data_IF_764308763591
#
_entry.id   IF_764308763591
#
_cell.length_a   1.000
_cell.length_b   1.000
_cell.length_c   1.000
_cell.angle_alpha   90.00
_cell.angle_beta   90.00
_cell.angle_gamma   90.00
#
_symmetry.space_group_name_H-M   'P 1'
#
loop_
_entity.id
_entity.type
_entity.pdbx_description
1 polymer ?
#
# COMPACT_ATOMS: atom_id res chain seq x y z
N UNK A 1 5.38 18.31 27.24
CA UNK A 1 3.84 18.04 25.85
C UNK A 1 4.59 17.99 24.79
N UNK A 2 4.54 16.81 23.75
CA UNK A 2 5.50 16.95 22.54
C UNK A 2 4.59 16.94 22.24
N UNK A 3 4.13 17.86 20.99
CA UNK A 3 3.56 18.49 19.78
C UNK A 3 3.41 17.35 18.84
N UNK A 4 2.05 16.80 18.58
CA UNK A 4 1.92 15.66 17.24
C UNK A 4 2.17 15.97 16.15
N UNK A 5 3.57 16.11 16.05
CA UNK A 5 3.60 16.32 14.47
C UNK A 5 3.06 15.71 13.17
N UNK A 6 2.46 16.36 12.55
CA UNK A 6 1.53 16.00 11.29
C UNK A 6 2.61 15.42 10.56
N UNK A 7 2.05 13.90 9.71
CA UNK A 7 3.24 13.16 9.03
C UNK A 7 2.94 13.93 7.72
N UNK A 8 3.84 14.01 6.95
CA UNK A 8 3.85 14.25 5.33
C UNK A 8 3.77 13.31 4.81
N UNK A 9 3.15 13.70 3.11
CA UNK A 9 2.66 12.58 2.30
C UNK A 9 3.83 11.48 2.04
N UNK A 10 5.01 11.42 2.32
CA UNK A 10 5.79 11.03 1.95
C UNK A 10 5.66 9.56 3.08
N UNK A 11 5.63 10.41 4.33
CA UNK A 11 5.66 10.00 5.24
C UNK A 11 4.27 8.92 5.71
N UNK A 12 2.99 9.06 5.57
CA UNK A 12 1.93 8.55 5.01
C UNK A 12 1.79 7.27 4.08
N UNK A 13 2.46 7.72 2.71
CA UNK A 13 3.06 6.33 1.62
C UNK A 13 3.58 5.94 2.56
N UNK A 14 4.84 5.90 3.55
CA UNK A 14 5.45 4.64 3.37
C UNK A 14 5.00 3.82 4.93
N UNK A 15 4.25 4.61 5.82
CA UNK A 15 3.68 3.90 6.19
C UNK A 15 2.29 2.86 5.78
N UNK A 16 1.87 3.46 4.89
CA UNK A 16 0.72 2.13 4.09
C UNK A 16 1.55 0.74 3.25
N UNK A 17 2.37 1.09 2.62
CA UNK A 17 3.75 0.45 2.19
C UNK A 17 3.97 -1.05 3.59
N UNK A 18 4.31 -0.45 4.70
CA UNK A 18 4.59 -0.77 6.00
C UNK A 18 3.22 -2.06 5.81
N UNK A 19 2.44 -1.29 6.37
CA UNK A 19 1.31 -1.69 6.72
C UNK A 19 0.79 -2.93 5.77
N UNK A 20 0.57 -2.35 3.98
CA UNK A 20 0.72 -3.36 2.43
C UNK A 20 1.23 -4.37 2.70
N UNK A 21 2.91 -4.66 3.10
CA UNK A 21 3.63 -5.68 3.10
C UNK A 21 3.23 -6.55 4.38
N UNK A 22 2.81 -5.94 5.66
CA UNK A 22 2.37 -6.65 7.03
C UNK A 22 1.06 -7.49 6.70
N UNK A 23 0.38 -7.26 5.97
CA UNK A 23 -0.92 -7.45 5.76
C UNK A 23 -1.03 -8.77 4.56
N UNK A 24 -0.03 -8.76 3.47
CA UNK A 24 0.35 -9.43 2.91
C UNK A 24 0.84 -10.67 3.17
N UNK A 25 2.46 -10.53 3.88
CA UNK A 25 2.87 -11.76 4.36
C UNK A 25 1.87 -12.42 5.56
N UNK A 26 0.77 -11.72 6.14
CA UNK A 26 0.20 -12.56 7.10
C UNK A 26 -1.05 -13.14 6.27
N UNK A 27 -1.35 -13.27 5.04
CA UNK A 27 -2.24 -13.57 4.04
C UNK A 27 -1.40 -14.50 3.75
N UNK A 28 -0.49 -14.71 2.62
CA UNK A 28 0.74 -15.48 1.52
C UNK A 28 1.40 -16.27 2.47
N UNK A 29 1.63 -16.00 3.75
CA UNK A 29 2.76 -16.45 4.27
C UNK A 29 4.08 -16.52 4.20
N UNK A 30 4.27 -15.94 3.52
CA UNK A 30 5.85 -15.32 2.94
C UNK A 30 6.29 -13.99 3.54
N UNK A 31 7.66 -13.78 3.60
CA UNK A 31 8.29 -12.39 4.03
C UNK A 31 8.15 -12.28 2.63
N UNK A 32 7.99 -10.71 2.83
CA UNK A 32 8.13 -9.63 1.46
C UNK A 32 9.43 -8.52 1.91
N UNK A 33 10.30 -7.79 0.77
CA UNK A 33 11.31 -7.45 0.65
C UNK A 33 9.87 -6.11 -0.25
N UNK A 34 10.38 -5.04 0.17
CA UNK A 34 9.90 -3.44 -0.62
C UNK A 34 10.12 -3.68 -2.20
N UNK A 35 11.10 -4.33 -2.81
CA UNK A 35 11.60 -4.20 -4.10
C UNK A 35 11.01 -5.33 -4.45
N UNK A 36 10.36 -6.39 -4.33
CA UNK A 36 9.35 -7.43 -4.98
C UNK A 36 8.01 -7.16 -5.72
N UNK A 37 7.07 -7.52 -6.36
CA UNK A 37 6.13 -7.68 -7.36
C UNK A 37 5.44 -8.39 -6.29
N UNK A 38 3.84 -7.65 -6.40
CA UNK A 38 2.60 -7.93 -5.99
C UNK A 38 2.46 -9.54 -6.42
N UNK A 39 2.45 -9.91 -7.66
CA UNK A 39 2.67 -10.95 -8.19
C UNK A 39 3.43 -11.95 -8.14
N UNK A 40 4.48 -11.95 -8.19
CA UNK A 40 5.73 -12.90 -7.68
C UNK A 40 6.04 -13.26 -6.29
N UNK A 41 5.25 -12.44 -5.55
CA UNK A 41 5.81 -13.21 -4.11
C UNK A 41 4.03 -14.08 -3.35
N UNK A 42 3.18 -14.27 -4.85
CA UNK A 42 1.98 -14.94 -4.83
C UNK A 42 0.47 -14.36 -4.21
N UNK A 43 0.89 -12.80 -4.40
CA UNK A 43 -0.52 -11.81 -4.35
C UNK A 43 -1.24 -12.09 -5.57
N UNK A 44 -2.13 -12.29 -5.77
CA UNK A 44 -3.49 -12.14 -6.27
C UNK A 44 -4.60 -11.38 -6.24
N UNK A 45 -5.85 -11.28 -7.34
CA UNK A 45 -6.89 -10.32 -7.52
C UNK A 45 -7.50 -10.52 -6.26
N UNK A 46 -7.85 -11.24 -5.71
CA UNK A 46 -9.32 -11.17 -4.06
C UNK A 46 -8.34 -10.53 -3.38
N UNK A 47 -6.90 -10.77 -3.15
CA UNK A 47 -5.99 -10.06 -2.21
C UNK A 47 -5.77 -8.84 -2.47
N UNK A 48 -5.53 -8.39 -3.42
CA UNK A 48 -5.65 -6.69 -3.99
C UNK A 48 -6.75 -6.15 -3.53
N UNK A 49 -7.61 -6.48 -4.11
CA UNK A 49 -9.08 -5.93 -3.34
C UNK A 49 -9.14 -5.74 -2.12
N UNK A 50 -9.06 -6.69 -1.68
CA UNK A 50 -8.66 -6.69 0.25
C UNK A 50 -7.86 -5.50 0.68
N UNK A 51 -6.40 -5.36 0.35
CA UNK A 51 -5.32 -4.74 0.64
C UNK A 51 -6.17 -3.27 0.00
N UNK A 52 -6.04 -3.59 -1.08
CA UNK A 52 -6.28 -1.90 -1.45
C UNK A 52 -7.74 -1.18 -0.77
N UNK A 53 -8.65 -2.17 -0.55
CA UNK A 53 -10.01 -1.41 0.22
C UNK A 53 -9.40 -0.83 1.75
N UNK A 54 -8.32 -1.77 2.36
CA UNK A 54 -7.87 -1.22 3.53
C UNK A 54 -6.66 -0.52 3.61
N UNK A 55 -5.79 -0.08 2.66
CA UNK A 55 -5.48 0.88 2.41
C UNK A 55 -6.37 1.84 2.54
N UNK A 56 -6.99 2.21 1.19
CA UNK A 56 -7.65 3.30 1.21
C UNK A 56 -8.61 3.84 1.93
N UNK A 57 -9.44 2.69 3.00
CA UNK A 57 -10.04 3.24 4.32
C UNK A 57 -8.68 3.70 5.39
N UNK A 58 -7.66 3.58 5.98
CA UNK A 58 -6.70 3.41 6.63
C UNK A 58 -5.98 4.73 6.09
N UNK A 59 -5.89 5.43 5.21
CA UNK A 59 -4.18 6.04 4.59
C UNK A 59 -5.40 7.37 3.93
N UNK A 60 -6.37 6.95 3.40
CA UNK A 60 -7.27 7.82 2.08
C UNK A 60 -5.94 7.77 0.89
N UNK A 61 -5.49 6.72 0.58
CA UNK A 61 -5.15 6.00 -0.64
C UNK A 61 -5.65 5.58 -1.62
N UNK A 62 -5.55 6.00 -2.89
CA UNK A 62 -6.11 4.78 -4.10
C UNK A 62 -4.77 4.27 -4.82
N UNK A 63 -4.94 2.64 -4.49
CA UNK A 63 -3.69 1.81 -5.27
C UNK A 63 -4.18 1.82 -6.91
N UNK A 64 -3.68 2.15 -7.63
CA UNK A 64 -3.70 1.43 -8.85
C UNK A 64 -3.28 0.06 -9.24
N UNK A 65 -4.11 -0.89 -9.75
CA UNK A 65 -4.29 -2.12 -9.74
C UNK A 65 -3.52 -2.44 -10.80
N UNK A 66 -3.25 -2.07 -12.39
CA UNK A 66 -2.35 -1.09 -13.33
C UNK A 66 -0.93 -1.56 -12.49
N UNK A 67 -0.11 -1.01 -11.77
CA UNK A 67 0.78 -0.50 -11.45
C UNK A 67 0.70 -1.57 -10.05
N UNK A 68 0.32 -1.80 -9.44
CA UNK A 68 0.52 -3.29 -8.36
C UNK A 68 0.94 -4.29 -9.11
N UNK A 69 0.42 -4.52 -10.47
CA UNK A 69 1.03 -5.75 -11.14
C UNK A 69 2.03 -5.38 -12.12
N UNK A 70 2.05 -4.04 -11.88
CA UNK A 70 3.66 -4.34 -13.54
C UNK A 70 4.43 -3.69 -12.48
N UNK A 71 4.67 -3.51 -10.86
CA UNK A 71 6.06 -2.31 -9.99
C UNK A 71 6.00 -2.92 -9.25
N UNK A 72 7.29 -2.59 -8.34
CA UNK A 72 7.47 -3.07 -7.04
C UNK A 72 6.66 -2.30 -6.07
N UNK A 73 6.05 -3.11 -4.99
CA UNK A 73 5.34 -3.01 -4.00
C UNK A 73 5.68 -1.17 -3.46
N UNK A 74 7.25 -0.89 -3.58
CA UNK A 74 7.49 0.34 -3.37
C UNK A 74 7.29 1.48 -4.23
N UNK A 75 7.31 1.16 -5.38
CA UNK A 75 6.73 2.01 -6.80
C UNK A 75 5.33 2.13 -6.45
N UNK A 76 4.67 1.35 -6.24
CA UNK A 76 3.11 1.00 -6.39
C UNK A 76 2.92 2.37 -5.38
N UNK A 77 3.55 1.75 -4.12
CA UNK A 77 2.51 2.41 -2.83
C UNK A 77 3.24 4.28 -2.69
N UNK A 78 4.42 4.45 -3.36
CA UNK A 78 5.02 5.58 -3.48
C UNK A 78 4.11 6.48 -4.53
N UNK A 79 3.60 5.67 -5.69
CA UNK A 79 2.92 6.88 -6.48
C UNK A 79 1.24 6.12 -6.29
N UNK A 80 0.74 5.88 -4.95
CA UNK A 80 -0.54 6.14 -4.97
C UNK A 80 -0.88 7.34 -4.69
N UNK A 81 -1.96 7.58 -5.12
CA UNK A 81 -2.94 8.87 -5.26
C UNK A 81 -3.98 9.34 -4.26
N UNK A 82 -4.09 10.29 -3.20
CA UNK A 82 -4.89 10.72 -2.46
C UNK A 82 -6.65 10.37 -2.93
N UNK A 83 -7.36 9.86 -2.26
CA UNK A 83 -8.53 9.99 -2.91
C UNK A 83 -9.38 11.56 -3.07
N UNK A 84 -8.95 12.04 -4.31
CA UNK A 84 -9.86 13.02 -4.86
C UNK A 84 -11.10 13.59 -4.32
N UNK A 85 -11.40 14.41 -3.05
CA UNK A 85 -12.83 14.87 -2.93
C UNK A 85 -13.05 15.49 -4.06
N UNK A 86 -14.48 14.83 -5.27
CA UNK A 86 -14.90 15.50 -5.67
C UNK A 86 -16.30 16.17 -4.68
N UNK A 87 -16.44 17.08 -4.84
CA UNK A 87 -17.50 18.28 -3.83
C UNK A 87 -18.42 18.04 -5.38
#
# INVERSE_FOLDING_TARGET
>A
MAGVRLKNENEIKLDALCRYIMLLESMIKTTISIDENFLDVGGHSMIAIILNEKIKNEFNLIISMEKLYNSTLNETLMDAEYIKNHK
#
